data_IF_536935395552
#
_entry.id   IF_536935395552
#
_cell.length_a   1.000
_cell.length_b   1.000
_cell.length_c   1.000
_cell.angle_alpha   90.00
_cell.angle_beta   90.00
_cell.angle_gamma   90.00
#
_symmetry.space_group_name_H-M   'P 1'
#
loop_
_entity.id
_entity.type
_entity.pdbx_description
1 polymer ?
#
# COMPACT_ATOMS: atom_id res chain seq x y z
N UNK A 1 -5.86 -12.93 31.25
CA UNK A 1 -5.70 -13.44 30.27
C UNK A 1 -5.18 -12.71 29.06
N UNK A 2 -4.16 -12.56 28.94
CA UNK A 2 -3.51 -11.81 27.91
C UNK A 2 -3.89 -12.18 26.50
N UNK A 3 -4.66 -11.73 25.53
CA UNK A 3 -5.30 -11.93 24.51
C UNK A 3 -4.46 -11.56 23.69
N UNK A 4 -3.93 -13.01 22.61
CA UNK A 4 -3.05 -12.82 21.84
C UNK A 4 -4.04 -12.26 20.22
N UNK A 5 -3.87 -10.55 19.92
CA UNK A 5 -4.11 -10.34 19.03
C UNK A 5 -3.55 -10.61 17.66
N UNK A 6 -4.28 -12.01 17.11
CA UNK A 6 -3.84 -12.12 15.85
C UNK A 6 -4.50 -11.69 14.77
N UNK A 7 -3.26 -10.87 13.77
CA UNK A 7 -3.52 -10.22 12.86
C UNK A 7 -3.58 -10.99 11.27
N UNK A 8 -3.87 -10.71 10.43
CA UNK A 8 -3.50 -11.36 9.43
C UNK A 8 -2.67 -10.31 8.38
N UNK A 9 -1.15 -10.52 7.80
CA UNK A 9 -0.47 -9.79 7.15
C UNK A 9 -1.01 -10.20 5.44
N UNK A 10 -1.62 -9.20 4.50
CA UNK A 10 -1.74 -10.09 2.76
C UNK A 10 -0.50 -9.12 2.64
N UNK A 11 0.28 -9.94 2.16
CA UNK A 11 1.27 -9.21 1.14
C UNK A 11 1.07 -9.66 -0.39
N UNK A 12 0.92 -9.71 -1.30
CA UNK A 12 1.30 -9.80 -2.68
C UNK A 12 1.99 -8.72 -3.37
N UNK A 13 3.17 -9.18 -3.74
CA UNK A 13 4.26 -8.16 -4.68
C UNK A 13 3.61 -7.45 -5.51
N UNK A 14 3.57 -6.34 -6.05
CA UNK A 14 3.75 -5.92 -7.67
C UNK A 14 4.47 -6.90 -8.23
N UNK A 15 4.39 -7.38 -9.32
CA UNK A 15 5.30 -7.83 -10.36
C UNK A 15 6.34 -7.03 -10.14
N UNK A 16 6.33 -5.58 -10.40
CA UNK A 16 7.55 -4.36 -10.65
C UNK A 16 8.52 -4.62 -9.43
N UNK A 17 7.82 -4.50 -8.54
CA UNK A 17 9.25 -4.58 -7.24
C UNK A 17 9.89 -5.78 -7.37
N UNK A 18 9.48 -6.98 -7.41
CA UNK A 18 10.33 -7.97 -7.57
C UNK A 18 11.73 -8.11 -8.19
N UNK A 19 11.72 -7.39 -9.79
CA UNK A 19 12.63 -7.55 -10.98
C UNK A 19 12.63 -9.04 -11.69
N UNK A 20 11.53 -9.92 -11.20
CA UNK A 20 12.01 -10.87 -11.66
C UNK A 20 10.13 -11.47 -12.24
N UNK A 21 10.11 -11.73 -13.36
CA UNK A 21 8.96 -12.56 -14.40
C UNK A 21 9.30 -13.74 -13.65
N UNK A 22 9.11 -14.12 -12.53
CA UNK A 22 8.61 -15.47 -11.82
C UNK A 22 7.50 -16.23 -12.24
N UNK A 23 7.23 -16.99 -12.50
CA UNK A 23 5.37 -17.85 -12.53
C UNK A 23 4.99 -17.88 -11.02
N UNK A 24 5.30 -16.91 -9.90
CA UNK A 24 5.12 -17.32 -8.88
C UNK A 24 3.61 -16.41 -9.00
N UNK A 25 1.98 -17.56 -8.47
CA UNK A 25 0.91 -17.20 -8.97
C UNK A 25 0.36 -15.56 -8.33
N UNK A 26 0.33 -14.61 -9.80
CA UNK A 26 1.12 -13.07 -9.48
C UNK A 26 -1.24 -12.96 -9.33
N UNK A 27 -1.47 -13.31 -8.03
CA UNK A 27 -2.81 -12.59 -7.81
C UNK A 27 -2.76 -11.12 -7.75
N UNK A 28 -3.78 -10.16 -8.45
CA UNK A 28 -4.05 -8.53 -7.87
C UNK A 28 -4.76 -8.79 -6.59
N UNK A 29 -3.70 -7.61 -6.10
CA UNK A 29 -4.01 -7.45 -4.45
C UNK A 29 -5.17 -7.14 -3.96
N UNK A 30 -6.20 -6.40 -4.56
CA UNK A 30 -7.89 -6.41 -4.64
C UNK A 30 -8.25 -7.77 -4.65
N UNK A 31 -8.47 -8.72 -5.15
CA UNK A 31 -8.49 -9.79 -5.26
C UNK A 31 -8.05 -10.74 -4.13
N UNK A 32 -7.01 -10.31 -3.65
CA UNK A 32 -6.48 -10.93 -2.60
C UNK A 32 -7.31 -10.74 -1.19
N UNK A 33 -7.69 -9.13 -0.97
CA UNK A 33 -8.03 -8.86 0.38
C UNK A 33 -9.73 -9.66 0.15
N UNK A 34 -10.55 -9.07 -1.00
CA UNK A 34 -11.99 -9.54 -0.91
C UNK A 34 -12.02 -11.25 -0.54
N UNK A 35 -11.34 -11.82 -1.06
CA UNK A 35 -11.53 -13.24 -0.37
C UNK A 35 -11.01 -13.31 0.96
N UNK A 36 -9.90 -13.20 1.45
CA UNK A 36 -9.43 -13.22 2.65
C UNK A 36 -10.12 -12.50 3.63
N UNK A 37 -11.12 -11.62 3.41
CA UNK A 37 -12.34 -10.72 3.92
C UNK A 37 -13.26 -11.72 4.20
N UNK A 38 -13.87 -12.72 2.86
CA UNK A 38 -14.64 -13.54 2.76
C UNK A 38 -14.82 -14.60 3.52
N UNK A 39 -13.02 -14.97 3.91
CA UNK A 39 -12.68 -15.90 4.97
C UNK A 39 -12.95 -16.02 5.99
N UNK A 40 -12.05 -14.42 6.26
CA UNK A 40 -12.40 -14.14 8.19
C UNK A 40 -13.83 -13.62 8.27
N UNK A 41 -14.26 -13.43 7.41
CA UNK A 41 -16.28 -13.42 7.66
C UNK A 41 -16.84 -14.80 8.24
N UNK A 42 -16.76 -15.56 7.32
CA UNK A 42 -16.81 -16.74 7.67
C UNK A 42 -16.05 -17.86 8.95
N UNK A 43 -15.12 -17.31 9.14
CA UNK A 43 -13.88 -17.66 10.51
C UNK A 43 -15.10 -16.88 11.64
N UNK A 44 -15.11 -15.43 11.37
CA UNK A 44 -15.87 -14.88 12.82
C UNK A 44 -17.37 -15.59 13.34
N UNK A 45 -18.12 -16.17 11.63
CA UNK A 45 -19.40 -16.79 12.23
C UNK A 45 -19.35 -17.61 12.69
N UNK A 46 -18.16 -18.64 12.63
CA UNK A 46 -18.03 -19.75 12.87
C UNK A 46 -17.50 -19.77 14.29
N UNK A 47 -16.90 -18.96 14.85
CA UNK A 47 -15.54 -19.00 15.84
C UNK A 47 -16.12 -17.84 17.25
N UNK A 48 -16.76 -16.87 16.48
CA UNK A 48 -16.90 -15.72 16.97
C UNK A 48 -15.63 -14.56 17.16
N UNK A 49 -14.35 -15.02 16.33
CA UNK A 49 -13.39 -14.47 16.96
C UNK A 49 -13.09 -13.76 15.44
N UNK A 50 -12.83 -12.12 15.55
CA UNK A 50 -12.78 -11.21 14.69
C UNK A 50 -10.74 -11.43 14.37
N UNK A 51 -10.51 -11.99 13.15
CA UNK A 51 -8.56 -11.03 12.96
C UNK A 51 -8.80 -10.40 12.23
N UNK A 52 -8.33 -9.62 12.41
CA UNK A 52 -7.79 -8.03 11.87
C UNK A 52 -7.01 -8.49 10.67
N UNK A 53 -7.22 -7.71 9.04
CA UNK A 53 -6.61 -7.88 8.13
C UNK A 53 -5.61 -6.52 7.67
N UNK A 54 -4.70 -6.90 7.57
CA UNK A 54 -3.79 -5.71 7.28
C UNK A 54 -3.40 -6.11 5.35
N UNK A 55 -3.52 -5.06 4.43
CA UNK A 55 -3.31 -5.12 3.20
C UNK A 55 -1.66 -4.42 3.23
N UNK A 56 -0.92 -4.99 2.54
CA UNK A 56 0.56 -4.80 2.41
C UNK A 56 0.84 -5.17 1.02
N UNK A 57 1.24 -4.20 0.60
CA UNK A 57 2.03 -4.01 -1.10
C UNK A 57 0.93 -3.55 -1.64
N UNK A 58 1.18 -2.99 -2.99
CA UNK A 58 0.78 -2.57 -4.20
C UNK A 58 -0.01 -1.18 -3.69
N UNK A 59 0.10 -0.48 -2.46
CA UNK A 59 -0.13 0.67 -2.15
C UNK A 59 0.97 1.79 -2.62
N UNK A 60 0.42 2.73 -3.51
CA UNK A 60 0.92 3.70 -3.94
C UNK A 60 0.70 4.94 -3.79
N UNK A 61 -0.84 5.04 -3.27
CA UNK A 61 -1.65 6.80 -3.26
C UNK A 61 -2.71 6.36 -2.41
N UNK A 62 -2.94 7.19 -1.83
CA UNK A 62 -4.28 7.40 -0.91
C UNK A 62 -5.79 6.94 -1.19
N UNK A 63 -5.60 6.75 -2.79
CA UNK A 63 -6.51 5.92 -3.04
C UNK A 63 -6.84 4.60 -2.83
N UNK A 64 -5.17 4.19 -3.24
CA UNK A 64 -5.17 2.49 -2.88
C UNK A 64 -5.68 2.17 -1.23
N UNK A 65 -5.36 3.35 -0.67
CA UNK A 65 -5.50 2.98 0.79
C UNK A 65 -7.16 2.81 1.20
N UNK A 66 -7.86 3.90 0.60
CA UNK A 66 -9.18 4.15 0.55
C UNK A 66 -10.25 2.42 -0.06
N UNK A 67 -9.34 2.55 -1.18
CA UNK A 67 -9.73 0.92 -2.34
C UNK A 67 -9.76 -0.48 -0.76
N UNK A 68 -8.68 -0.30 -0.77
CA UNK A 68 -8.16 -1.89 0.16
C UNK A 68 -8.88 -1.77 1.42
N UNK A 69 -9.11 -0.84 2.43
CA UNK A 69 -9.92 -0.36 3.50
C UNK A 69 -11.45 -0.58 2.82
N UNK A 70 -11.91 0.01 1.60
CA UNK A 70 -13.34 -0.74 1.22
C UNK A 70 -13.44 -2.07 0.82
N UNK A 71 -12.39 -2.73 0.62
CA UNK A 71 -12.32 -4.25 0.38
C UNK A 71 -12.48 -5.59 1.58
N UNK A 72 -12.54 -4.65 2.63
CA UNK A 72 -12.16 -5.31 3.86
C UNK A 72 -11.20 -5.54 4.73
N UNK A 73 -10.07 -4.86 4.20
CA UNK A 73 -8.90 -4.15 4.95
C UNK A 73 -9.12 -3.86 6.17
N UNK A 74 -8.48 -3.75 7.59
CA UNK A 74 -8.62 -2.99 8.54
C UNK A 74 -7.49 -2.18 8.87
N UNK A 75 -6.46 -2.22 7.87
CA UNK A 75 -5.08 -1.70 8.26
C UNK A 75 -4.37 -1.61 6.71
N UNK A 76 -3.70 -0.59 6.71
CA UNK A 76 -2.77 -0.69 5.35
C UNK A 76 -1.37 -0.90 5.60
N UNK A 77 -0.30 -1.47 5.31
CA UNK A 77 1.20 -1.05 5.31
C UNK A 77 1.62 -0.74 3.71
N UNK A 78 2.45 0.35 4.00
CA UNK A 78 2.48 1.16 2.71
C UNK A 78 3.93 1.94 2.76
N UNK A 79 5.29 0.68 2.41
CA UNK A 79 6.36 1.44 2.58
C UNK A 79 6.92 2.23 1.14
N UNK A 80 6.25 2.14 -0.03
CA UNK A 80 6.94 3.17 -0.71
C UNK A 80 6.15 4.34 -0.90
N UNK A 81 5.45 4.42 -0.16
CA UNK A 81 4.40 5.72 0.22
C UNK A 81 5.21 6.49 1.66
N UNK A 82 5.81 6.16 2.14
CA UNK A 82 6.70 6.56 3.27
C UNK A 82 8.64 6.88 3.07
N UNK A 83 8.51 6.10 1.72
CA UNK A 83 10.17 5.81 1.07
C UNK A 83 10.87 7.33 0.57
N UNK A 84 9.73 8.35 0.47
CA UNK A 84 10.60 9.73 -0.13
C UNK A 84 10.66 10.63 1.48
N UNK A 85 10.04 10.18 2.20
CA UNK A 85 9.78 11.25 3.50
C UNK A 85 11.34 11.26 4.13
N UNK A 86 12.42 12.83 5.19
CA UNK A 86 13.02 12.91 5.68
C UNK A 86 13.35 11.50 6.76
N UNK A 87 12.71 10.55 7.40
CA UNK A 87 12.72 10.01 8.25
C UNK A 87 13.13 8.57 7.64
N UNK A 88 12.94 8.42 6.33
CA UNK A 88 13.08 7.60 5.78
C UNK A 88 14.88 6.77 6.06
N UNK A 89 15.27 5.87 5.68
CA UNK A 89 16.50 5.51 6.58
C UNK A 89 17.60 6.13 4.85
N UNK A 90 17.54 6.11 4.18
CA UNK A 90 18.12 6.02 2.73
C UNK A 90 18.17 8.18 2.51
N UNK A 91 19.24 8.29 2.26
CA UNK A 91 20.18 9.12 1.31
C UNK A 91 18.67 10.02 0.35
N UNK A 92 18.97 11.12 0.08
CA UNK A 92 18.07 11.96 -1.16
C UNK A 92 19.47 12.29 -1.87
N UNK A 93 18.76 11.97 -3.18
CA UNK A 93 20.04 12.37 -4.22
C UNK A 93 19.35 13.61 -4.77
N UNK A 94 19.72 14.70 -5.12
CA UNK A 94 19.69 15.75 -5.82
C UNK A 94 20.50 16.10 -6.80
N UNK A 95 20.99 14.68 -7.81
CA UNK A 95 21.27 14.79 -9.19
C UNK A 95 19.91 14.60 -9.55
N UNK A 96 18.71 14.39 -9.55
CA UNK A 96 17.27 14.41 -9.49
C UNK A 96 17.03 15.73 -9.86
N UNK A 97 16.07 16.01 -10.63
CA UNK A 97 14.69 17.24 -10.79
C UNK A 97 13.61 16.99 -10.86
N UNK A 98 12.23 16.51 -10.29
CA UNK A 98 12.27 16.31 -8.61
C UNK A 98 13.69 15.21 -7.92
N UNK A 99 14.24 15.68 -6.65
CA UNK A 99 15.19 14.76 -5.76
C UNK A 99 14.62 14.00 -5.87
N UNK A 100 15.39 12.64 -5.77
CA UNK A 100 14.86 11.26 -5.28
C UNK A 100 15.35 10.45 -3.80
N UNK A 101 14.86 9.87 -3.80
CA UNK A 101 15.22 8.70 -2.72
C UNK A 101 15.47 7.18 -2.99
N UNK A 102 16.04 6.83 -2.82
CA UNK A 102 16.37 5.07 -2.99
C UNK A 102 15.44 4.42 -2.19
N UNK A 103 14.75 3.37 -3.08
CA UNK A 103 13.72 2.65 -2.85
C UNK A 103 13.88 0.57 -3.49
N UNK A 104 13.45 0.04 -2.39
CA UNK A 104 13.85 -1.34 -3.21
C UNK A 104 13.01 -2.56 -2.43
N UNK A 105 12.80 -3.66 -2.94
CA UNK A 105 12.17 -4.29 -2.35
C UNK A 105 13.27 -5.27 -1.48
N UNK A 106 12.84 -6.07 -0.21
CA UNK A 106 13.05 -6.69 0.60
C UNK A 106 13.46 -7.77 -0.11
N UNK A 107 13.27 -8.36 -1.32
CA UNK A 107 13.63 -9.87 -2.28
C UNK A 107 14.12 -9.44 -3.04
N UNK A 108 14.99 -7.77 -3.51
CA UNK A 108 15.77 -7.66 -4.50
C UNK A 108 17.17 -7.90 -4.10
N UNK A 109 18.04 -8.15 -5.02
CA UNK A 109 19.60 -8.31 -4.63
C UNK A 109 20.44 -7.40 -4.45
N UNK A 110 19.45 -5.73 -4.41
CA UNK A 110 20.01 -4.57 -3.79
C UNK A 110 19.60 -4.62 -1.69
N UNK A 111 18.70 -5.31 -1.68
CA UNK A 111 18.08 -5.47 -0.58
C UNK A 111 19.44 -6.99 0.16
N UNK A 112 19.86 -7.83 -0.34
CA UNK A 112 20.60 -8.51 0.03
C UNK A 112 22.08 -8.04 0.36
N UNK A 113 22.71 -7.17 -0.48
CA UNK A 113 23.51 -6.55 -0.59
C UNK A 113 23.40 -5.35 0.50
N UNK A 114 22.64 -4.33 0.42
CA UNK A 114 22.11 -3.74 1.49
C UNK A 114 22.34 -4.77 3.33
N UNK A 115 21.98 -5.91 3.45
CA UNK A 115 21.58 -6.61 4.56
C UNK A 115 22.89 -7.22 4.71
N UNK A 116 23.72 -7.14 3.95
CA UNK A 116 25.56 -7.97 3.89
C UNK A 116 26.32 -6.88 4.72
N UNK A 117 26.13 -5.77 3.44
CA UNK A 117 27.55 -4.63 3.86
C UNK A 117 26.78 -3.51 4.48
N UNK A 118 25.63 -3.52 5.18
CA UNK A 118 25.32 -2.24 6.31
C UNK A 118 25.91 -1.25 6.53
N UNK A 119 26.05 -0.44 5.29
CA UNK A 119 26.62 1.25 5.33
C UNK A 119 27.74 1.57 3.55
N UNK A 120 28.08 0.80 2.99
CA UNK A 120 28.59 1.18 1.89
C UNK A 120 27.28 1.51 0.90
N UNK A 121 27.22 3.16 0.28
CA UNK A 121 27.16 3.84 -0.63
C UNK A 121 26.42 2.94 -1.84
N UNK A 122 25.26 2.41 -1.63
CA UNK A 122 24.74 2.03 -3.16
C UNK A 122 24.52 3.19 -3.99
N UNK A 123 25.36 3.23 -4.74
CA UNK A 123 24.81 4.24 -5.85
C UNK A 123 23.97 4.28 -6.15
N UNK A 124 23.40 5.16 -6.89
CA UNK A 124 22.33 5.08 -7.88
C UNK A 124 22.95 4.67 -9.22
N UNK A 125 22.22 3.09 -9.98
CA UNK A 125 23.07 2.88 -10.95
C UNK A 125 22.23 3.28 -12.28
N UNK A 126 23.05 4.18 -12.63
CA UNK A 126 22.50 5.46 -13.98
C UNK A 126 21.82 4.71 -14.71
N UNK A 127 20.79 4.52 -15.33
CA UNK A 127 20.01 4.22 -16.48
C UNK A 127 18.71 3.28 -16.50
N UNK A 128 18.70 2.52 -14.76
CA UNK A 128 17.64 2.13 -14.37
C UNK A 128 16.07 2.49 -14.35
N UNK A 129 14.81 2.11 -14.98
CA UNK A 129 13.98 3.01 -15.06
C UNK A 129 13.01 3.16 -13.57
N UNK A 130 13.40 2.73 -12.49
CA UNK A 130 12.95 2.61 -11.03
C UNK A 130 13.83 3.13 -10.17
N UNK A 131 14.67 3.54 -10.40
CA UNK A 131 15.84 3.88 -9.07
C UNK A 131 15.74 4.34 -7.95
N UNK A 132 14.52 5.13 -7.89
CA UNK A 132 13.87 6.13 -6.34
C UNK A 132 12.17 6.36 -6.81
N UNK A 133 11.93 6.90 -5.25
CA UNK A 133 11.05 7.52 -5.23
C UNK A 133 11.13 8.93 -4.73
N UNK A 134 9.98 10.11 -5.80
CA UNK A 134 10.16 11.13 -5.19
C UNK A 134 10.15 11.67 -3.67
N UNK A 135 11.12 12.89 -3.53
CA UNK A 135 11.18 13.51 -2.19
C UNK A 135 10.43 13.90 -1.94
N UNK A 136 9.48 13.66 -0.81
CA UNK A 136 8.46 14.39 -0.18
C UNK A 136 8.74 15.16 0.95
N UNK A 137 9.55 15.14 1.32
CA UNK A 137 9.66 16.31 2.77
C UNK A 137 9.49 15.44 4.01
N UNK A 138 9.46 16.48 5.36
CA UNK A 138 9.20 15.25 6.14
C UNK A 138 7.70 14.92 6.66
N UNK A 139 7.25 13.70 7.34
CA UNK A 139 6.89 13.04 7.32
C UNK A 139 5.74 13.60 8.16
N UNK A 140 5.75 14.14 8.95
CA UNK A 140 4.30 14.72 9.61
C UNK A 140 3.68 16.02 9.20
N UNK A 141 3.88 16.56 7.62
CA UNK A 141 2.77 17.17 6.50
C UNK A 141 2.01 16.50 5.88
N UNK A 142 3.07 15.51 5.65
CA UNK A 142 2.66 14.48 4.29
C UNK A 142 1.93 13.76 5.00
N UNK A 143 2.01 12.83 5.90
CA UNK A 143 1.05 11.97 6.73
C UNK A 143 -0.46 12.78 7.18
N UNK A 144 0.01 14.17 7.99
CA UNK A 144 -1.33 14.96 8.19
C UNK A 144 -1.98 15.72 6.56
N UNK A 145 -1.40 15.88 5.66
CA UNK A 145 -2.44 15.74 4.74
C UNK A 145 -2.87 14.61 3.41
N UNK A 146 -2.25 13.31 4.08
CA UNK A 146 -2.50 12.13 3.42
C UNK A 146 -3.94 11.73 3.99
N UNK A 147 -3.98 11.87 5.76
CA UNK A 147 -4.95 11.65 6.58
C UNK A 147 -6.33 12.43 6.30
N UNK A 148 -5.90 14.05 5.85
CA UNK A 148 -6.92 14.47 5.29
C UNK A 148 -7.75 13.80 4.19
N UNK A 149 -7.16 13.67 3.59
CA UNK A 149 -7.19 12.60 1.75
C UNK A 149 -8.23 11.71 1.67
N UNK A 150 -7.79 10.60 3.11
CA UNK A 150 -8.26 9.38 3.33
C UNK A 150 -9.58 9.62 3.66
N UNK A 151 -9.42 10.73 4.94
CA UNK A 151 -11.05 11.01 5.28
C UNK A 151 -12.39 11.55 4.55
N UNK A 152 -11.99 12.70 3.50
CA UNK A 152 -12.41 12.92 2.21
C UNK A 152 -12.77 11.78 1.28
N UNK A 153 -11.83 10.73 1.33
CA UNK A 153 -12.17 9.43 0.65
C UNK A 153 -13.33 8.65 1.15
N UNK A 154 -13.60 8.54 2.05
CA UNK A 154 -14.67 7.90 3.09
C UNK A 154 -15.82 8.76 3.22
N UNK A 155 -15.60 9.81 3.31
CA UNK A 155 -16.74 10.89 3.19
C UNK A 155 -17.37 10.60 2.01
N UNK A 156 -16.68 10.68 0.87
CA UNK A 156 -17.29 10.33 -0.76
C UNK A 156 -17.53 8.98 -1.09
N UNK A 157 -17.14 7.92 0.02
CA UNK A 157 -18.20 6.80 -0.06
C UNK A 157 -19.32 6.83 0.78
N UNK A 158 -19.88 8.16 1.27
CA UNK A 158 -20.85 8.22 1.91
C UNK A 158 -21.06 7.38 3.29
N UNK A 159 -19.59 7.42 3.70
CA UNK A 159 -19.34 6.43 4.79
C UNK A 159 -18.19 8.02 5.91
N UNK A 160 -18.83 7.50 7.81
CA UNK A 160 -17.55 7.72 8.55
C UNK A 160 -16.73 7.05 9.27
N UNK A 161 -16.78 5.66 8.74
CA UNK A 161 -16.15 4.98 9.93
C UNK A 161 -15.75 3.79 8.94
N UNK A 162 -14.57 2.98 9.46
CA UNK A 162 -14.01 1.92 8.26
C UNK A 162 -15.16 1.10 8.69
N UNK A 163 -15.95 0.61 9.24
CA UNK A 163 -16.55 -0.36 9.43
C UNK A 163 -17.75 -0.13 8.38
N UNK A 164 -18.19 1.18 8.37
CA UNK A 164 -19.20 1.75 7.54
C UNK A 164 -18.89 1.38 6.35
N UNK A 165 -17.56 1.74 5.76
CA UNK A 165 -16.72 1.20 4.58
C UNK A 165 -16.92 -0.08 3.92
N UNK A 166 -16.48 -0.78 5.26
CA UNK A 166 -16.60 -2.04 4.72
C UNK A 166 -18.23 -3.05 4.63
N UNK A 167 -19.34 -2.20 5.12
CA UNK A 167 -20.76 -2.66 4.71
C UNK A 167 -20.94 -1.70 3.85
N UNK A 168 -20.80 -0.61 3.27
CA UNK A 168 -21.49 -0.06 2.43
C UNK A 168 -20.82 -0.19 1.07
N UNK A 169 -19.21 0.00 1.42
CA UNK A 169 -18.62 0.57 0.16
C UNK A 169 -19.10 -0.36 -1.21
N UNK A 170 -19.27 0.20 -2.55
CA UNK A 170 -19.08 -0.37 -3.72
C UNK A 170 -17.51 0.12 -4.39
N UNK A 171 -16.97 -0.88 -5.19
CA UNK A 171 -15.80 -0.89 -5.36
C UNK A 171 -16.46 -1.13 -6.75
N UNK A 172 -16.18 0.15 -8.06
CA UNK A 172 -16.18 -0.67 -9.42
C UNK A 172 -14.83 -0.69 -9.75
N UNK A 173 -14.92 -1.16 -10.86
CA UNK A 173 -13.54 -1.23 -12.10
C UNK A 173 -13.92 -0.39 -13.21
N UNK A 174 -12.95 0.67 -12.78
CA UNK A 174 -12.60 1.77 -14.00
C UNK A 174 -12.03 0.83 -15.50
N UNK A 175 -12.40 1.72 -16.64
CA UNK A 175 -11.36 1.13 -17.73
C UNK A 175 -10.25 2.05 -17.66
N UNK A 176 -8.84 1.99 -18.13
CA UNK A 176 -7.37 2.31 -18.06
C UNK A 176 -7.83 3.83 -18.72
N UNK A 177 -8.90 4.09 -19.97
CA UNK A 177 -8.59 5.45 -19.90
C UNK A 177 -9.70 6.42 -19.27
N UNK A 178 -10.27 6.26 -18.60
CA UNK A 178 -11.06 6.81 -17.65
C UNK A 178 -10.14 6.93 -16.39
N UNK A 179 -9.16 6.84 -15.96
CA UNK A 179 -7.99 7.13 -14.79
C UNK A 179 -7.19 7.92 -15.07
N UNK A 180 -7.06 8.93 -16.06
CA UNK A 180 -6.47 9.82 -16.33
C UNK A 180 -7.02 11.26 -16.28
N UNK A 181 -8.51 11.19 -16.23
CA UNK A 181 -9.99 12.28 -16.19
C UNK A 181 -10.62 12.39 -15.19
N UNK A 182 -10.51 11.70 -13.85
CA UNK A 182 -11.39 11.61 -12.87
C UNK A 182 -11.55 11.13 -11.48
N UNK A 183 -11.09 11.42 -9.77
CA UNK A 183 -10.79 10.88 -9.09
C UNK A 183 -12.08 10.51 -8.75
N UNK A 184 -11.79 9.01 -8.20
CA UNK A 184 -12.49 7.91 -7.49
C UNK A 184 -14.74 7.99 -7.82
N UNK A 185 -14.83 7.48 -9.14
CA UNK A 185 -16.60 7.63 -8.86
C UNK A 185 -16.66 6.33 -7.49
N UNK A 186 -17.52 6.84 -6.73
CA UNK A 186 -18.27 5.67 -5.97
C UNK A 186 -19.76 6.25 -6.22
N UNK A 187 -20.42 5.40 -7.07
CA UNK A 187 -21.60 5.37 -7.20
C UNK A 187 -22.67 5.01 -6.08
N UNK A 188 -23.80 5.67 -5.51
CA UNK A 188 -24.89 5.19 -4.34
C UNK A 188 -25.46 4.79 -5.09
N UNK A 189 -25.95 3.82 -4.64
CA UNK A 189 -28.00 3.51 -4.61
C UNK A 189 -28.42 3.94 -3.37
#
# INVERSE_FOLDING_TARGET
ASATTISLTLRIPPSAILGTYSPVASRSQDRAIEEVTKARDKHLEATGEYVPIIADGGIRSVRDMVVALALGADSVMAGKFFAGTNESPTEINYKFSPPRKPYWGEGSDRAKSWRENRGYSIEFEEGVPNAGVDYVGPLEPYISQAMEQLRQGIRKAGCRTIDGLHRNAVVETISEEEVGAHGVHIEKK
#
